data_IF_290617382945
#
_entry.id   IF_290617382945
#
_cell.length_a   1.000
_cell.length_b   1.000
_cell.length_c   1.000
_cell.angle_alpha   90.00
_cell.angle_beta   90.00
_cell.angle_gamma   90.00
#
_symmetry.space_group_name_H-M   'P 1'
#
loop_
_entity.id
_entity.type
_entity.pdbx_description
1 polymer ?
#
# COMPACT_ATOMS: atom_id res chain seq x y z
N UNK A 1 -70.39 -18.78 -81.18
CA UNK A 1 -70.15 -19.91 -82.13
C UNK A 1 -69.16 -20.66 -81.70
N UNK A 2 -69.18 -21.82 -81.08
CA UNK A 2 -68.46 -23.36 -80.96
C UNK A 2 -66.61 -23.15 -80.73
N UNK A 3 -65.96 -23.43 -79.66
CA UNK A 3 -66.34 -25.02 -79.16
C UNK A 3 -65.40 -25.55 -77.94
N UNK A 4 -65.93 -26.13 -77.30
CA UNK A 4 -65.89 -26.95 -75.96
C UNK A 4 -63.76 -27.72 -76.32
N UNK A 5 -63.60 -27.86 -74.97
CA UNK A 5 -62.38 -28.97 -74.71
C UNK A 5 -61.86 -28.87 -73.02
N UNK A 6 -62.61 -29.19 -72.48
CA UNK A 6 -61.34 -30.39 -71.46
C UNK A 6 -60.45 -30.35 -70.38
N UNK A 7 -60.03 -30.49 -69.27
CA UNK A 7 -59.04 -30.30 -68.48
C UNK A 7 -59.29 -30.51 -67.20
N UNK A 8 -59.21 -31.86 -66.59
CA UNK A 8 -59.39 -32.03 -64.77
C UNK A 8 -57.75 -31.75 -64.22
N UNK A 9 -57.54 -31.37 -63.06
CA UNK A 9 -57.01 -31.33 -62.01
C UNK A 9 -55.61 -31.06 -61.61
N UNK A 10 -55.35 -30.34 -60.60
CA UNK A 10 -54.56 -30.24 -59.51
C UNK A 10 -54.18 -29.52 -58.67
N UNK A 11 -54.89 -29.92 -57.29
CA UNK A 11 -54.45 -29.14 -55.49
C UNK A 11 -52.69 -28.56 -56.23
N UNK A 12 -52.78 -27.71 -55.80
CA UNK A 12 -50.85 -27.09 -55.54
C UNK A 12 -51.28 -26.85 -54.00
N UNK A 13 -50.40 -28.08 -53.26
CA UNK A 13 -49.86 -27.84 -52.10
C UNK A 13 -48.76 -26.66 -51.92
N UNK A 14 -48.69 -25.64 -51.32
CA UNK A 14 -47.72 -24.43 -51.37
C UNK A 14 -47.27 -24.75 -49.83
N UNK A 15 -46.08 -25.26 -50.18
CA UNK A 15 -44.88 -25.66 -48.94
C UNK A 15 -44.15 -24.59 -48.46
N UNK A 16 -44.23 -23.63 -48.05
CA UNK A 16 -43.18 -21.84 -46.99
C UNK A 16 -42.15 -22.85 -46.89
N UNK A 17 -41.11 -22.19 -46.99
CA UNK A 17 -39.92 -22.74 -46.51
C UNK A 17 -39.74 -22.03 -44.88
N UNK A 18 -39.19 -23.09 -44.13
CA UNK A 18 -39.07 -22.45 -42.80
C UNK A 18 -37.54 -21.72 -42.78
N UNK A 19 -37.73 -20.33 -42.62
CA UNK A 19 -36.69 -19.45 -42.54
C UNK A 19 -35.85 -19.90 -41.13
N UNK A 20 -34.41 -20.56 -40.56
CA UNK A 20 -34.18 -20.92 -40.07
C UNK A 20 -33.47 -19.33 -39.09
N UNK A 21 -33.61 -19.03 -37.47
CA UNK A 21 -33.36 -17.94 -37.58
C UNK A 21 -31.90 -17.95 -36.49
N UNK A 22 -30.52 -18.42 -37.06
CA UNK A 22 -29.20 -18.64 -36.12
C UNK A 22 -29.36 -17.22 -35.31
N UNK A 23 -29.83 -17.70 -33.96
CA UNK A 23 -29.63 -16.33 -32.84
C UNK A 23 -27.82 -16.50 -32.43
N UNK A 24 -27.27 -15.74 -33.09
CA UNK A 24 -25.89 -15.49 -32.40
C UNK A 24 -25.82 -15.09 -30.98
N UNK A 25 -25.76 -15.85 -30.43
CA UNK A 25 -25.16 -15.11 -28.84
C UNK A 25 -23.87 -14.74 -28.66
N UNK A 26 -23.72 -13.44 -28.88
CA UNK A 26 -22.55 -12.91 -28.42
C UNK A 26 -22.36 -12.77 -26.95
N UNK A 27 -21.58 -13.78 -26.45
CA UNK A 27 -21.02 -13.52 -25.39
C UNK A 27 -20.35 -12.61 -25.08
N UNK A 28 -20.72 -11.35 -24.07
CA UNK A 28 -20.08 -10.64 -23.34
C UNK A 28 -19.26 -11.14 -22.54
N UNK A 29 -18.21 -11.10 -22.64
CA UNK A 29 -17.08 -11.03 -21.71
C UNK A 29 -16.72 -10.01 -21.21
N UNK A 30 -17.67 -9.61 -20.27
CA UNK A 30 -17.13 -9.11 -18.96
C UNK A 30 -16.11 -9.49 -17.90
N UNK A 31 -14.76 -9.09 -18.62
CA UNK A 31 -13.94 -9.03 -17.95
C UNK A 31 -14.23 -8.60 -16.75
N UNK A 32 -14.51 -8.83 -15.49
CA UNK A 32 -14.38 -7.92 -13.72
C UNK A 32 -12.90 -8.43 -13.85
N UNK A 33 -12.18 -7.30 -13.61
CA UNK A 33 -10.92 -7.28 -13.18
C UNK A 33 -11.57 -7.74 -11.68
N UNK A 34 -10.76 -8.96 -11.35
CA UNK A 34 -11.28 -9.56 -10.13
C UNK A 34 -9.71 -8.57 -9.05
N UNK A 35 -10.36 -7.05 -8.69
CA UNK A 35 -10.15 -6.68 -7.85
C UNK A 35 -9.38 -7.52 -6.29
N UNK A 36 -8.19 -7.77 -6.38
CA UNK A 36 -7.67 -8.80 -5.33
C UNK A 36 -7.95 -8.28 -4.21
N UNK A 37 -8.44 -8.97 -3.40
CA UNK A 37 -9.07 -8.48 -1.97
C UNK A 37 -8.15 -8.71 -1.00
N UNK A 38 -7.85 -7.72 -0.16
CA UNK A 38 -6.35 -7.90 1.29
C UNK A 38 -6.98 -8.67 1.68
N UNK A 39 -5.55 -9.32 2.42
CA UNK A 39 -5.89 -10.29 3.55
C UNK A 39 -6.52 -9.48 4.64
N UNK A 40 -6.48 -10.52 5.56
CA UNK A 40 -7.39 -9.75 7.11
C UNK A 40 -6.03 -9.15 7.84
N UNK A 41 -6.36 -8.31 8.37
CA UNK A 41 -4.89 -7.85 9.61
C UNK A 41 -4.87 -8.70 10.84
N UNK A 42 -3.63 -8.92 10.86
CA UNK A 42 -2.82 -9.94 11.71
C UNK A 42 -2.43 -8.68 12.77
N UNK A 43 -2.80 -9.69 14.21
CA UNK A 43 -2.04 -8.80 14.86
C UNK A 43 -0.41 -9.72 14.89
N UNK A 44 0.91 -9.08 14.98
CA UNK A 44 2.11 -9.59 15.70
C UNK A 44 2.28 -9.17 17.20
N UNK A 45 1.82 -8.47 17.78
CA UNK A 45 2.14 -8.19 18.75
C UNK A 45 1.13 -6.91 19.77
N UNK A 46 0.90 -6.79 21.12
CA UNK A 46 -0.41 -6.14 21.20
C UNK A 46 0.69 -5.05 22.35
N UNK A 47 2.14 -5.83 22.51
CA UNK A 47 2.81 -5.31 23.71
C UNK A 47 1.91 -5.34 25.10
N UNK A 48 1.28 -6.48 25.02
CA UNK A 48 0.69 -6.60 26.89
C UNK A 48 1.57 -7.50 27.09
N UNK A 49 2.87 -8.00 26.84
CA UNK A 49 3.63 -8.37 27.80
C UNK A 49 5.04 -7.93 27.38
N UNK A 50 5.03 -6.84 28.20
CA UNK A 50 6.57 -5.91 27.49
C UNK A 50 8.04 -6.98 28.04
N UNK A 51 7.50 -7.61 28.98
CA UNK A 51 8.84 -8.68 29.52
C UNK A 51 9.29 -9.63 28.51
N UNK A 52 8.62 -9.47 27.04
CA UNK A 52 9.56 -9.85 26.20
C UNK A 52 10.07 -9.51 25.21
N UNK A 53 10.31 -8.44 25.70
CA UNK A 53 11.21 -7.50 24.55
C UNK A 53 12.46 -6.88 25.87
N UNK A 54 13.54 -7.00 24.64
CA UNK A 54 15.08 -6.48 25.16
C UNK A 54 15.36 -5.29 24.61
N UNK A 55 16.00 -4.73 25.68
CA UNK A 55 17.01 -3.25 25.72
C UNK A 55 18.40 -3.57 25.00
N UNK A 56 18.27 -3.56 23.72
CA UNK A 56 20.06 -2.88 23.13
C UNK A 56 20.06 -1.65 23.37
N UNK A 57 21.46 -1.38 23.97
CA UNK A 57 21.95 0.11 23.73
C UNK A 57 23.61 0.41 23.29
N UNK A 58 23.78 1.22 22.59
CA UNK A 58 25.34 0.98 22.83
C UNK A 58 25.51 2.05 24.41
N UNK A 59 27.67 1.83 24.42
CA UNK A 59 27.84 2.54 25.27
C UNK A 59 27.18 4.45 25.40
N UNK A 60 26.99 5.25 26.23
CA UNK A 60 26.49 6.07 26.09
C UNK A 60 25.03 6.33 26.10
N UNK A 61 24.18 5.18 25.94
CA UNK A 61 23.19 5.40 25.69
C UNK A 61 22.34 4.81 26.99
N UNK A 62 21.05 5.12 27.67
CA UNK A 62 20.32 4.67 28.86
C UNK A 62 19.08 4.26 27.61
N UNK A 63 18.02 3.33 28.16
CA UNK A 63 17.32 2.64 27.87
C UNK A 63 16.50 1.54 28.73
N UNK A 64 15.07 1.94 29.32
CA UNK A 64 14.40 1.18 30.51
C UNK A 64 13.05 0.98 29.64
N UNK A 65 12.96 -0.64 29.71
CA UNK A 65 11.52 -1.02 28.82
C UNK A 65 10.70 -1.17 30.29
N UNK A 66 9.69 -0.63 30.04
CA UNK A 66 8.06 -1.39 31.14
C UNK A 66 7.38 -1.36 30.84
N UNK A 67 6.04 -1.87 31.58
CA UNK A 67 4.49 -2.00 30.82
C UNK A 67 3.81 -0.60 31.82
N UNK A 68 2.79 0.36 30.54
CA UNK A 68 2.38 1.20 30.65
C UNK A 68 1.12 1.11 30.54
N UNK A 69 -0.13 2.28 30.30
CA UNK A 69 -1.53 2.36 29.78
C UNK A 69 -1.30 2.10 28.25
N UNK A 70 -1.94 1.45 27.21
CA UNK A 70 -1.92 1.53 25.84
C UNK A 70 -2.97 2.19 25.58
N UNK A 71 -3.02 2.18 23.85
CA UNK A 71 -4.63 2.74 23.41
C UNK A 71 -5.82 1.29 23.33
N UNK A 72 -5.03 0.34 23.22
CA UNK A 72 -5.46 -0.54 23.78
C UNK A 72 -5.42 -2.15 24.69
N UNK A 73 -5.47 -1.61 25.75
CA UNK A 73 -4.67 -2.50 27.39
C UNK A 73 -3.41 -2.19 27.88
N UNK A 74 -2.07 -2.45 27.29
CA UNK A 74 -1.08 -2.13 28.08
C UNK A 74 0.06 -1.92 26.73
N UNK A 75 0.25 -1.02 26.74
CA UNK A 75 1.74 -0.42 25.72
C UNK A 75 2.87 -0.54 26.51
N UNK A 76 3.97 -0.99 25.54
CA UNK A 76 5.57 -0.99 26.42
C UNK A 76 5.89 0.35 26.40
N UNK A 77 6.19 0.96 26.78
CA UNK A 77 6.70 2.26 27.57
C UNK A 77 8.61 2.59 27.11
N UNK A 78 9.26 2.92 26.58
CA UNK A 78 10.40 3.24 26.88
C UNK A 78 11.19 4.74 26.92
N UNK A 79 11.56 4.69 28.10
CA UNK A 79 12.33 5.80 28.81
C UNK A 79 13.63 5.81 27.94
N UNK A 80 14.01 6.77 28.01
CA UNK A 80 15.38 6.94 26.61
C UNK A 80 16.44 8.46 27.48
N UNK A 81 17.75 8.06 27.55
CA UNK A 81 18.42 8.75 27.56
C UNK A 81 19.55 8.97 26.88
N UNK A 82 19.78 9.81 25.78
CA UNK A 82 21.32 10.29 25.01
C UNK A 82 22.41 11.12 26.19
N UNK A 83 23.10 10.36 26.88
CA UNK A 83 23.98 10.50 27.83
C UNK A 83 24.94 11.18 27.28
N UNK A 84 25.57 10.88 25.80
CA UNK A 84 26.68 11.43 25.15
C UNK A 84 26.44 12.44 23.66
N UNK A 85 24.58 12.29 23.75
CA UNK A 85 24.38 14.43 23.15
C UNK A 85 23.79 13.17 21.64
N UNK A 86 23.88 11.98 21.45
CA UNK A 86 23.97 10.90 20.36
C UNK A 86 23.55 9.58 20.54
N UNK A 87 23.01 8.63 19.72
CA UNK A 87 23.27 7.37 19.45
C UNK A 87 21.61 6.76 19.53
N UNK A 88 21.35 5.31 19.94
CA UNK A 88 20.24 4.84 19.41
C UNK A 88 19.55 4.47 20.54
N UNK A 89 18.87 4.00 21.08
CA UNK A 89 18.31 3.45 21.78
C UNK A 89 16.86 2.17 21.43
N UNK A 90 17.22 0.81 21.45
CA UNK A 90 16.92 -0.07 20.55
C UNK A 90 15.96 -0.75 21.40
N UNK A 91 14.69 -1.25 21.30
CA UNK A 91 14.38 -2.63 22.10
C UNK A 91 13.73 -3.65 20.62
N UNK A 92 14.28 -4.68 21.07
CA UNK A 92 14.12 -6.10 20.03
C UNK A 92 13.00 -6.85 20.73
N UNK A 93 12.64 -7.85 20.28
CA UNK A 93 11.96 -9.14 20.24
C UNK A 93 12.01 -10.19 19.20
N UNK A 94 12.52 -11.59 19.61
CA UNK A 94 12.82 -12.34 18.30
C UNK A 94 11.12 -13.22 17.66
N UNK A 95 11.32 -13.04 16.55
CA UNK A 95 9.56 -13.66 15.56
C UNK A 95 10.23 -14.57 14.51
N UNK A 96 8.74 -15.34 14.29
CA UNK A 96 9.05 -16.11 13.25
C UNK A 96 8.00 -16.35 12.65
N UNK A 97 7.98 -15.57 11.38
CA UNK A 97 6.97 -15.90 10.67
C UNK A 97 7.58 -15.72 8.92
N UNK A 98 6.90 -15.79 8.27
CA UNK A 98 6.94 -15.20 6.77
C UNK A 98 6.48 -13.94 6.52
N UNK A 99 7.04 -12.82 5.38
CA UNK A 99 7.01 -11.76 5.57
C UNK A 99 6.12 -12.31 4.09
N UNK A 100 4.59 -11.24 4.17
CA UNK A 100 4.13 -11.54 2.83
C UNK A 100 4.70 -10.80 1.61
N UNK A 101 4.67 -11.11 0.50
CA UNK A 101 5.45 -10.21 -0.76
C UNK A 101 4.82 -9.30 -0.84
N UNK A 102 3.66 -8.47 -0.67
CA UNK A 102 3.25 -7.24 0.05
C UNK A 102 2.47 -6.95 0.84
N UNK A 103 2.94 -5.67 1.48
CA UNK A 103 2.28 -5.88 2.96
C UNK A 103 1.66 -4.35 3.22
N UNK A 104 1.20 -4.07 4.19
CA UNK A 104 1.36 -3.28 5.08
C UNK A 104 1.56 -3.65 6.79
N UNK A 105 2.80 -3.26 7.27
CA UNK A 105 2.48 -3.01 9.16
C UNK A 105 2.16 -1.45 9.16
N UNK A 106 1.48 -1.71 10.48
CA UNK A 106 0.70 -0.67 11.39
C UNK A 106 1.37 -0.70 13.43
N UNK A 107 1.39 -0.10 13.69
CA UNK A 107 1.84 0.26 15.04
C UNK A 107 1.32 1.76 15.74
N UNK A 108 0.86 1.75 16.38
CA UNK A 108 0.26 3.04 17.35
C UNK A 108 1.78 3.40 18.07
N UNK A 109 1.67 4.88 18.61
CA UNK A 109 2.97 5.32 19.25
C UNK A 109 2.63 6.30 19.72
N UNK A 110 3.30 7.26 20.27
CA UNK A 110 2.69 8.81 21.34
C UNK A 110 4.08 8.45 22.11
N UNK A 111 4.37 9.80 22.57
CA UNK A 111 6.05 10.43 23.26
C UNK A 111 5.54 11.81 23.68
N UNK A 112 6.66 11.78 24.81
CA UNK A 112 6.95 13.06 25.72
C UNK A 112 8.22 12.74 25.55
N UNK A 113 8.97 13.42 24.40
CA UNK A 113 10.02 13.65 24.45
C UNK A 113 11.11 14.69 22.68
N UNK A 114 11.89 15.08 22.83
CA UNK A 114 12.15 15.86 22.04
C UNK A 114 12.88 15.49 20.67
N UNK A 115 12.28 16.29 19.34
CA UNK A 115 12.50 15.96 18.07
C UNK A 115 13.51 14.42 17.75
N UNK A 116 13.18 13.81 17.64
CA UNK A 116 14.51 12.58 17.10
C UNK A 116 13.56 11.13 16.36
N UNK A 117 14.54 10.64 15.69
CA UNK A 117 14.05 9.83 14.82
C UNK A 117 13.28 8.04 15.56
N UNK A 118 12.18 7.74 14.62
CA UNK A 118 11.76 6.76 14.91
C UNK A 118 12.04 5.75 13.94
N UNK A 119 12.67 4.14 14.43
CA UNK A 119 12.38 3.70 13.23
C UNK A 119 12.57 2.12 13.66
N UNK A 120 11.11 1.61 12.46
CA UNK A 120 11.43 0.26 12.42
C UNK A 120 12.25 -0.78 11.64
N UNK A 121 12.63 -1.58 12.47
CA UNK A 121 13.65 -2.81 11.71
C UNK A 121 12.90 -4.10 11.37
N UNK A 122 13.22 -5.07 10.40
CA UNK A 122 13.55 -6.13 10.33
C UNK A 122 14.98 -6.92 10.16
N UNK A 123 15.04 -7.78 11.15
CA UNK A 123 16.31 -8.82 11.10
C UNK A 123 15.62 -9.93 10.23
N UNK A 124 16.82 -10.81 9.21
CA UNK A 124 16.14 -12.09 8.91
C UNK A 124 17.25 -13.06 9.92
N UNK A 125 16.96 -14.32 9.56
CA UNK A 125 17.43 -15.52 10.36
C UNK A 125 18.75 -15.89 10.49
N UNK A 126 19.49 -14.80 9.81
CA UNK A 126 20.97 -15.06 10.50
C UNK A 126 21.24 -13.89 11.45
N UNK A 127 20.63 -12.96 11.56
CA UNK A 127 20.58 -12.16 12.38
C UNK A 127 21.72 -10.39 12.25
N UNK A 128 21.96 -11.02 11.02
CA UNK A 128 23.29 -9.82 10.69
C UNK A 128 22.84 -9.06 9.07
N UNK A 129 21.16 -9.18 8.84
CA UNK A 129 20.98 -8.23 7.70
C UNK A 129 19.79 -7.86 8.16
N UNK A 130 19.86 -6.07 8.11
CA UNK A 130 18.88 -5.63 8.56
C UNK A 130 18.12 -4.82 7.23
N UNK A 131 16.46 -4.44 7.51
CA UNK A 131 15.94 -3.81 6.86
C UNK A 131 15.24 -2.78 7.37
N UNK A 132 15.20 -1.43 7.47
CA UNK A 132 14.27 -0.45 7.87
C UNK A 132 13.44 0.32 7.61
N UNK A 133 12.52 1.13 7.98
CA UNK A 133 11.54 2.19 7.42
C UNK A 133 12.29 3.06 8.38
N UNK A 134 12.82 4.21 8.34
CA UNK A 134 12.81 5.58 9.69
C UNK A 134 11.66 6.20 8.70
N UNK A 135 11.31 7.41 10.11
CA UNK A 135 10.43 7.99 10.77
C UNK A 135 11.63 9.43 11.03
N UNK A 136 11.47 10.46 10.01
CA UNK A 136 12.39 11.12 10.28
C UNK A 136 11.82 12.63 11.45
N UNK A 137 13.12 12.91 11.86
CA UNK A 137 12.13 13.92 12.63
C UNK A 137 10.68 14.31 13.05
N UNK A 138 10.85 12.67 13.98
CA UNK A 138 9.25 12.96 14.72
C UNK A 138 9.24 14.00 15.75
N UNK A 139 8.44 14.82 15.34
CA UNK A 139 7.73 15.54 16.98
C UNK A 139 6.35 14.74 17.61
N UNK A 140 7.02 14.22 18.51
CA UNK A 140 6.28 12.88 19.44
C UNK A 140 5.20 14.09 19.63
N UNK A 141 3.65 13.25 19.74
CA UNK A 141 2.65 13.59 20.40
C UNK A 141 2.21 12.78 21.39
N UNK A 142 1.70 13.71 22.40
CA UNK A 142 0.81 13.10 23.72
C UNK A 142 0.00 12.34 23.29
N UNK A 143 -0.92 12.36 22.03
CA UNK A 143 -1.98 11.87 21.43
C UNK A 143 -1.16 10.46 20.90
N UNK A 144 -2.22 9.25 20.85
CA UNK A 144 -1.70 8.12 19.70
C UNK A 144 -1.94 8.55 18.11
N UNK A 145 -0.59 8.00 17.78
CA UNK A 145 -0.62 8.44 16.14
C UNK A 145 -0.56 6.79 15.82
N UNK A 146 -0.88 6.41 14.23
CA UNK A 146 -0.83 5.07 14.23
C UNK A 146 0.34 5.54 12.97
N UNK A 147 1.21 4.56 13.11
CA UNK A 147 2.39 4.49 11.61
C UNK A 147 1.79 3.37 10.75
N UNK A 148 1.96 3.59 9.73
CA UNK A 148 1.76 3.06 8.34
C UNK A 148 2.70 2.65 7.14
N UNK A 149 3.43 1.74 7.79
CA UNK A 149 4.65 1.13 7.25
C UNK A 149 4.38 0.22 5.67
N UNK A 150 4.65 0.55 4.51
CA UNK A 150 4.47 -0.13 2.99
C UNK A 150 5.33 -1.04 2.44
N UNK A 151 5.27 -1.76 1.73
CA UNK A 151 6.92 -3.02 1.53
C UNK A 151 7.82 -2.05 1.17
N UNK A 152 7.24 -1.25 0.53
CA UNK A 152 8.25 -0.23 -0.26
C UNK A 152 9.22 1.31 0.67
N UNK A 153 8.40 1.16 1.11
CA UNK A 153 8.71 2.24 2.76
C UNK A 153 10.38 1.23 3.30
N UNK A 154 10.04 0.30 3.22
CA UNK A 154 11.25 -0.88 3.89
C UNK A 154 12.07 -0.90 2.99
N UNK A 155 13.56 -0.40 3.20
CA UNK A 155 14.59 -0.84 2.05
C UNK A 155 15.97 -1.53 3.49
N UNK A 156 16.78 -1.95 2.55
CA UNK A 156 17.66 -3.07 3.25
C UNK A 156 18.40 -2.00 3.63
N UNK A 157 19.06 -1.76 4.80
CA UNK A 157 19.97 -0.97 5.56
C UNK A 157 21.13 -1.44 5.65
N UNK A 158 21.96 -2.16 5.88
CA UNK A 158 23.09 -2.85 6.37
C UNK A 158 23.40 -4.80 6.62
N UNK A 159 23.79 -5.56 5.97
CA UNK A 159 24.30 -6.77 6.27
C UNK A 159 25.48 -7.45 5.14
N UNK A 160 25.79 -8.22 5.51
CA UNK A 160 27.15 -9.14 4.66
C UNK A 160 26.15 -9.77 2.88
N UNK A 161 24.92 -9.57 2.97
CA UNK A 161 23.63 -10.39 1.65
C UNK A 161 23.87 -8.80 1.05
N UNK A 162 23.80 -7.80 1.12
CA UNK A 162 23.74 -6.50 0.90
C UNK A 162 22.67 -6.11 -0.60
N UNK A 163 21.86 -6.86 -0.10
CA UNK A 163 20.28 -6.45 -0.49
C UNK A 163 19.35 -7.65 -0.71
N UNK A 164 18.36 -7.07 -1.67
CA UNK A 164 17.01 -7.73 -1.75
C UNK A 164 16.36 -7.36 -0.77
N UNK A 165 14.97 -8.63 -1.48
CA UNK A 165 13.75 -8.50 -0.42
C UNK A 165 13.96 -9.64 1.16
N UNK A 166 13.20 -9.49 1.69
CA UNK A 166 13.68 -10.13 3.23
C UNK A 166 12.01 -11.25 2.89
N UNK A 167 12.16 -12.29 3.29
CA UNK A 167 11.22 -13.32 3.41
C UNK A 167 10.70 -14.04 4.48
N UNK A 168 11.40 -14.00 5.25
CA UNK A 168 11.88 -14.40 6.73
C UNK A 168 11.51 -13.18 7.39
N UNK A 169 10.96 -12.81 9.00
CA UNK A 169 11.11 -12.37 9.61
C UNK A 169 11.78 -13.16 11.49
N UNK A 170 12.64 -12.57 11.60
CA UNK A 170 13.57 -13.27 12.77
C UNK A 170 13.20 -12.28 13.93
N UNK A 171 13.52 -11.16 13.58
CA UNK A 171 13.36 -10.16 14.63
C UNK A 171 12.80 -8.61 14.72
N UNK A 172 12.39 -8.32 15.24
CA UNK A 172 11.56 -6.74 15.21
C UNK A 172 12.10 -5.85 16.05
N UNK A 173 12.92 -4.94 15.53
CA UNK A 173 13.17 -3.81 16.18
C UNK A 173 12.74 -2.43 16.39
N UNK A 174 12.26 -1.38 17.33
CA UNK A 174 12.15 -0.29 17.67
C UNK A 174 13.26 0.14 18.20
N UNK A 175 13.42 1.54 17.15
CA UNK A 175 15.04 2.92 17.58
C UNK A 175 14.15 3.64 17.81
N UNK A 176 14.66 4.25 19.25
CA UNK A 176 14.55 5.95 18.84
C UNK A 176 16.29 6.23 18.89
N UNK A 177 16.61 7.14 17.57
CA UNK A 177 17.66 7.28 17.38
C UNK A 177 17.44 9.23 17.25
N UNK A 178 18.75 9.43 17.89
CA UNK A 178 19.33 10.89 18.11
C UNK A 178 19.10 12.10 16.82
N UNK A 179 18.30 12.59 16.81
CA UNK A 179 17.90 13.68 15.93
C UNK A 179 18.50 15.26 17.33
N UNK A 180 17.87 15.58 17.76
CA UNK A 180 17.85 16.37 18.62
C UNK A 180 18.78 15.59 20.22
N UNK A 181 18.38 14.77 20.26
CA UNK A 181 19.17 13.63 21.28
C UNK A 181 18.01 13.95 22.60
N UNK A 182 18.74 13.99 23.83
CA UNK A 182 18.04 14.42 25.05
C UNK A 182 17.57 13.20 25.63
N UNK A 183 17.18 13.02 26.64
CA UNK A 183 16.07 12.19 27.06
C UNK A 183 14.57 12.44 27.13
N UNK A 184 13.74 11.08 27.02
CA UNK A 184 12.33 11.11 26.73
C UNK A 184 11.62 9.93 26.63
N UNK A 185 10.37 9.63 27.01
CA UNK A 185 9.38 8.69 26.93
C UNK A 185 8.23 8.54 25.34
N UNK A 186 8.63 7.64 25.02
CA UNK A 186 8.02 7.55 23.96
C UNK A 186 6.84 6.01 24.48
N UNK A 187 5.87 5.19 23.79
CA UNK A 187 4.67 4.53 23.95
C UNK A 187 4.74 3.77 22.55
N UNK A 188 4.97 2.23 22.54
CA UNK A 188 4.45 1.95 21.42
C UNK A 188 3.23 0.69 21.86
N UNK A 189 2.14 0.69 21.06
CA UNK A 189 1.23 -0.41 21.04
C UNK A 189 0.51 -1.00 19.06
N UNK A 190 0.07 -1.92 19.68
CA UNK A 190 -0.86 -2.28 18.23
C UNK A 190 -0.30 -2.90 17.10
N UNK A 191 0.84 -3.61 17.13
CA UNK A 191 1.69 -3.72 15.99
C UNK A 191 1.12 -5.04 15.47
N UNK A 192 0.83 -4.43 14.12
CA UNK A 192 -0.10 -5.29 12.56
C UNK A 192 0.47 -5.47 11.63
N UNK A 193 0.16 -6.64 11.07
CA UNK A 193 0.83 -6.86 9.40
C UNK A 193 -0.63 -7.19 8.45
N UNK A 194 -0.83 -6.53 7.51
CA UNK A 194 -1.55 -6.88 6.32
C UNK A 194 -0.98 -7.10 5.60
N UNK A 195 -1.36 -8.94 5.11
CA UNK A 195 -0.66 -8.63 3.41
C UNK A 195 -1.65 -8.27 2.28
N UNK A 196 -1.54 -7.79 1.72
CA UNK A 196 -1.84 -6.99 -0.15
C UNK A 196 -1.98 -7.70 -0.91
N UNK A 197 -2.50 -7.62 -1.95
CA UNK A 197 -2.67 -8.00 -3.31
C UNK A 197 -0.63 -7.76 -3.43
N UNK A 198 -0.77 -8.03 -4.55
CA UNK A 198 0.89 -7.86 -5.48
C UNK A 198 0.34 -6.39 -6.49
N UNK A 199 1.49 -5.42 -6.18
CA UNK A 199 1.35 -4.26 -6.72
C UNK A 199 0.38 -4.51 -7.88
N UNK A 200 -0.70 -3.67 -8.62
CA UNK A 200 -1.13 -3.72 -10.01
C UNK A 200 0.13 -3.60 -10.99
N UNK A 201 0.71 -4.25 -11.29
CA UNK A 201 1.47 -4.80 -12.60
C UNK A 201 1.17 -3.56 -14.03
N UNK A 202 0.29 -3.20 -14.00
CA UNK A 202 -0.33 -2.28 -14.60
C UNK A 202 -1.83 -1.67 -14.33
N UNK A 203 -1.50 -0.14 -13.67
CA UNK A 203 -2.46 0.50 -13.43
C UNK A 203 -2.92 1.10 -14.43
N UNK A 204 -4.26 1.27 -14.40
CA UNK A 204 -5.28 1.73 -15.21
C UNK A 204 -4.67 3.68 -15.63
N UNK A 205 -4.35 3.15 -17.26
CA UNK A 205 -4.12 4.55 -17.70
C UNK A 205 -4.92 5.83 -17.31
N UNK A 206 -3.74 6.97 -16.95
CA UNK A 206 -4.89 7.90 -15.73
C UNK A 206 -5.28 9.07 -17.21
N UNK A 207 -6.85 9.04 -16.04
CA UNK A 207 -7.92 10.18 -17.48
C UNK A 207 -7.49 11.19 -17.19
N UNK A 208 -7.04 12.34 -18.19
CA UNK A 208 -6.96 13.51 -18.25
C UNK A 208 -8.40 14.43 -18.39
N UNK A 209 -8.63 15.31 -17.64
CA UNK A 209 -9.70 16.56 -18.16
C UNK A 209 -9.31 17.85 -17.86
N UNK A 210 -9.62 18.64 -18.15
CA UNK A 210 -9.40 20.37 -18.11
C UNK A 210 -10.73 21.15 -18.18
N UNK A 211 -10.07 22.57 -17.67
CA UNK A 211 -11.59 23.50 -17.95
C UNK A 211 -11.42 23.71 -19.54
N UNK A 212 -10.56 23.76 -20.13
CA UNK A 212 -10.84 24.39 -21.67
C UNK A 212 -9.12 23.42 -22.37
N UNK A 213 -9.12 23.56 -24.02
CA UNK A 213 -8.23 23.05 -24.16
C UNK A 213 -8.20 23.88 -25.60
N UNK A 214 -6.53 23.94 -26.30
CA UNK A 214 -6.46 24.69 -27.44
C UNK A 214 -6.38 23.54 -28.32
N UNK A 215 -7.10 23.71 -29.86
CA UNK A 215 -6.90 23.26 -30.78
C UNK A 215 -6.50 22.08 -30.98
N UNK A 216 -6.03 20.61 -30.64
CA UNK A 216 -4.44 19.65 -31.06
C UNK A 216 -3.85 19.53 -29.31
N UNK A 217 -4.27 20.41 -28.86
CA UNK A 217 -3.40 20.25 -27.48
C UNK A 217 -4.86 20.19 -25.90
N UNK A 218 -5.33 19.18 -26.57
CA UNK A 218 -6.33 18.88 -25.96
C UNK A 218 -5.87 18.22 -24.04
N UNK A 219 -6.80 17.45 -23.43
CA UNK A 219 -6.32 17.16 -22.13
C UNK A 219 -6.07 15.62 -22.55
N UNK A 220 -6.64 14.82 -23.52
CA UNK A 220 -5.60 13.55 -23.28
C UNK A 220 -4.23 12.92 -23.58
N UNK A 221 -3.75 14.03 -24.20
CA UNK A 221 -2.33 14.27 -24.51
C UNK A 221 -1.24 14.76 -23.59
N UNK A 222 -1.55 15.10 -22.46
CA UNK A 222 -0.92 14.97 -20.67
C UNK A 222 -0.69 13.58 -20.17
N UNK A 223 -1.37 12.67 -21.05
CA UNK A 223 -1.25 10.97 -20.86
C UNK A 223 -1.36 10.19 -21.38
N UNK A 224 -0.88 10.78 -23.01
CA UNK A 224 -0.47 9.51 -24.11
C UNK A 224 0.31 9.13 -24.14
N UNK A 225 1.69 9.53 -23.00
CA UNK A 225 2.77 8.45 -23.06
C UNK A 225 3.68 9.12 -24.30
N UNK A 226 3.71 9.84 -25.06
CA UNK A 226 4.33 10.41 -25.80
C UNK A 226 4.98 12.15 -24.84
N UNK A 227 6.04 12.04 -24.59
CA UNK A 227 6.98 13.36 -24.32
C UNK A 227 7.46 14.46 -25.61
N UNK A 228 6.62 14.62 -26.68
CA UNK A 228 6.27 15.27 -27.59
C UNK A 228 5.08 15.86 -27.89
N UNK A 229 4.17 15.68 -27.12
CA UNK A 229 2.70 16.11 -27.34
C UNK A 229 2.68 16.85 -25.70
N UNK A 230 1.13 17.58 -25.37
CA UNK A 230 0.75 18.04 -24.41
C UNK A 230 -0.38 18.61 -24.16
N UNK A 231 -0.84 19.05 -23.30
CA UNK A 231 -2.47 19.88 -23.29
C UNK A 231 -1.74 21.45 -22.99
N UNK A 232 -2.76 22.05 -23.42
CA UNK A 232 -2.56 23.60 -23.45
C UNK A 232 -4.06 24.10 -23.24
N UNK A 233 -4.47 24.95 -22.17
CA UNK A 233 -5.59 25.60 -22.26
C UNK A 233 -5.94 26.27 -23.16
N UNK A 234 -7.21 26.88 -23.16
CA UNK A 234 -7.56 28.53 -24.18
C UNK A 234 -6.43 29.35 -24.04
N UNK A 235 -6.53 29.71 -24.97
CA UNK A 235 -5.80 31.32 -24.67
C UNK A 235 -6.59 32.15 -23.84
N UNK A 236 -7.84 31.80 -24.19
CA UNK A 236 -9.05 32.72 -23.25
C UNK A 236 -9.74 32.46 -22.14
N UNK A 237 -9.25 31.48 -21.26
CA UNK A 237 -9.48 30.58 -20.48
C UNK A 237 -8.60 31.16 -18.96
N UNK A 238 -9.24 32.06 -18.66
CA UNK A 238 -8.06 32.85 -17.03
C UNK A 238 -8.05 32.19 -15.60
N UNK A 239 -8.44 30.81 -15.87
CA UNK A 239 -8.70 30.05 -14.61
C UNK A 239 -8.32 28.72 -15.00
N UNK A 240 -7.44 28.17 -16.00
CA UNK A 240 -6.78 26.87 -16.71
C UNK A 240 -6.79 26.22 -15.28
N UNK A 241 -7.01 24.80 -16.01
CA UNK A 241 -7.18 23.38 -14.26
C UNK A 241 -7.08 22.36 -15.51
N UNK A 242 -5.87 21.41 -15.31
CA UNK A 242 -6.29 19.73 -15.51
C UNK A 242 -5.93 19.43 -14.78
N UNK A 243 -7.11 17.78 -14.51
CA UNK A 243 -7.42 16.92 -13.31
C UNK A 243 -7.00 15.61 -14.33
N UNK A 244 -6.11 14.95 -12.97
CA UNK A 244 -5.48 13.31 -13.43
C UNK A 244 -6.52 12.51 -12.56
N UNK A 245 -7.43 11.85 -13.15
CA UNK A 245 -7.90 10.80 -12.24
C UNK A 245 -6.77 9.40 -12.39
N UNK A 246 -5.99 8.81 -11.81
CA UNK A 246 -5.22 8.31 -11.96
C UNK A 246 -6.09 6.93 -11.67
N UNK A 247 -7.52 6.53 -11.60
CA UNK A 247 -8.16 5.15 -11.43
C UNK A 247 -7.59 4.39 -10.38
N UNK A 248 -7.37 4.61 -9.43
CA UNK A 248 -7.15 3.97 -7.95
C UNK A 248 -8.19 4.31 -6.96
N UNK A 249 -8.76 2.74 -6.52
CA UNK A 249 -9.53 2.71 -5.70
C UNK A 249 -8.55 3.29 -4.15
N UNK A 250 -8.91 4.25 -3.14
CA UNK A 250 -8.58 4.27 -1.71
C UNK A 250 -8.17 3.91 -0.88
#
# INVERSE_FOLDING_TARGET
MRRIANGFELLRHSILPAALFTIVTQAVNLDFAHAAIPRPVTTIDSFDAAGEWNALVPEGVELDLSSDEGRNGRAIRLDFRFVAGGGYAVMRKEFDFALPANYIIEFDYRGEAPVNHLEFKLVDETGENVWWSVMRDVAFSEEWTTARIKKRHVTFAWGPRGGGDLERVAAIEFAVTAGTGGEGTIWIDNLTIQELPPPNANPPDPIASASSSRAGFEATLATDGDSTTFWASDDSDTLPWLALDLGGVR
#
